data_IF_349684921238
#
_entry.id   IF_349684921238
#
_cell.length_a   1.000
_cell.length_b   1.000
_cell.length_c   1.000
_cell.angle_alpha   90.00
_cell.angle_beta   90.00
_cell.angle_gamma   90.00
#
_symmetry.space_group_name_H-M   'P 1'
#
loop_
_entity.id
_entity.type
_entity.pdbx_description
1 polymer ?
#
# COMPACT_ATOMS: atom_id res chain seq x y z
N UNK A 1 17.33 1.47 -12.67
CA UNK A 1 16.56 1.07 -12.39
C UNK A 1 16.95 0.49 -10.50
N UNK A 2 16.28 0.72 -9.49
CA UNK A 2 16.33 0.47 -7.75
C UNK A 2 15.88 -0.94 -7.98
N UNK A 3 16.00 -2.20 -7.51
CA UNK A 3 15.79 -3.13 -7.52
C UNK A 3 14.98 -3.32 -5.76
N UNK A 4 14.02 -2.96 -5.85
CA UNK A 4 13.30 -3.46 -4.48
C UNK A 4 13.57 -5.30 -4.20
N UNK A 5 13.76 -5.66 -3.16
CA UNK A 5 14.12 -6.95 -2.50
C UNK A 5 12.54 -7.27 -1.13
N UNK A 6 11.71 -7.31 -2.03
CA UNK A 6 10.25 -7.93 -1.08
C UNK A 6 10.49 -9.25 -1.33
N UNK A 7 10.76 -9.52 0.91
CA UNK A 7 10.92 -10.71 1.27
C UNK A 7 9.84 -11.36 2.06
N UNK A 8 9.67 -12.40 1.71
CA UNK A 8 8.05 -12.56 2.75
C UNK A 8 8.91 -12.63 4.22
N UNK A 9 8.99 -12.25 4.19
CA UNK A 9 9.82 -11.92 5.68
C UNK A 9 9.05 -10.77 6.15
N UNK A 10 8.62 -10.79 7.49
CA UNK A 10 7.76 -9.94 8.16
C UNK A 10 7.87 -8.30 7.79
N UNK A 11 6.97 -7.92 6.80
CA UNK A 11 6.83 -6.57 7.28
C UNK A 11 6.34 -5.73 8.72
N UNK A 12 7.47 -4.77 9.10
CA UNK A 12 6.55 -3.91 10.32
C UNK A 12 6.55 -2.48 9.70
N UNK A 13 5.84 -2.06 10.60
CA UNK A 13 5.36 -0.89 10.65
C UNK A 13 6.68 0.22 10.36
N UNK A 14 7.81 0.12 10.97
CA UNK A 14 9.03 1.00 10.94
C UNK A 14 9.54 0.41 9.55
N UNK A 15 9.73 -0.22 8.99
CA UNK A 15 9.76 -1.08 7.50
C UNK A 15 9.38 0.09 6.76
N UNK A 16 8.02 -0.18 6.69
CA UNK A 16 7.37 0.68 5.69
C UNK A 16 7.10 2.21 6.56
N UNK A 17 7.46 2.54 7.50
CA UNK A 17 6.94 3.95 7.38
C UNK A 17 8.42 5.26 6.71
N UNK A 18 9.53 4.29 6.14
CA UNK A 18 10.84 5.05 5.78
C UNK A 18 10.26 4.78 4.31
N UNK A 19 9.50 3.80 3.55
CA UNK A 19 9.05 4.05 1.98
C UNK A 19 8.71 5.17 1.55
N UNK A 20 9.24 5.26 0.26
CA UNK A 20 9.11 6.41 -0.80
C UNK A 20 7.77 5.94 -1.34
N UNK A 21 7.16 7.20 -2.20
CA UNK A 21 6.33 6.85 -3.41
C UNK A 21 6.79 5.47 -4.19
N UNK A 22 7.93 5.88 -4.66
CA UNK A 22 8.36 3.84 -5.90
C UNK A 22 8.65 3.03 -5.17
N UNK A 23 8.90 3.07 -3.59
CA UNK A 23 9.15 1.94 -2.84
C UNK A 23 7.37 1.07 -2.60
N UNK A 24 6.28 1.96 -2.18
CA UNK A 24 5.21 1.51 -2.17
C UNK A 24 4.58 1.26 -3.53
N UNK A 25 5.00 1.71 -4.43
CA UNK A 25 4.19 1.40 -5.97
C UNK A 25 4.98 0.28 -6.22
N UNK A 26 6.16 -0.29 -5.92
CA UNK A 26 6.84 -1.88 -5.99
C UNK A 26 6.31 -2.73 -5.57
N UNK A 27 5.72 -2.30 -4.26
CA UNK A 27 5.45 -3.61 -3.00
C UNK A 27 3.89 -3.80 -3.76
N UNK A 28 3.20 -3.02 -3.98
CA UNK A 28 1.86 -2.80 -4.55
C UNK A 28 1.76 -3.59 -5.52
N UNK A 29 2.77 -3.22 -6.56
CA UNK A 29 3.03 -4.84 -7.83
C UNK A 29 3.43 -5.87 -7.12
N UNK A 30 4.21 -5.96 -6.56
CA UNK A 30 4.32 -7.29 -5.98
C UNK A 30 3.51 -8.27 -4.60
N UNK A 31 2.46 -7.13 -4.31
CA UNK A 31 1.25 -8.02 -3.63
C UNK A 31 0.10 -7.35 -4.76
N UNK A 32 -0.04 -7.17 -6.13
CA UNK A 32 -1.45 -6.77 -6.71
C UNK A 32 -2.30 -8.10 -6.46
N UNK A 33 -2.15 -9.30 -6.53
CA UNK A 33 -3.03 -10.27 -6.62
C UNK A 33 -3.23 -10.63 -5.27
N UNK A 34 -2.86 -10.43 -4.12
CA UNK A 34 -2.72 -10.88 -2.74
C UNK A 34 -3.92 -9.20 -2.71
N UNK A 35 -3.87 -8.08 -3.63
CA UNK A 35 -4.83 -6.61 -2.89
C UNK A 35 -5.98 -6.67 -3.76
N UNK A 36 -5.86 -7.95 -5.00
CA UNK A 36 -6.85 -7.78 -6.05
C UNK A 36 -6.90 -6.12 -7.00
N UNK A 37 -5.65 -5.66 -6.85
CA UNK A 37 -5.69 -4.05 -7.22
C UNK A 37 -4.81 -4.33 -8.95
N UNK A 38 -5.79 -3.08 -10.12
CA UNK A 38 -5.36 -3.29 -11.21
C UNK A 38 -4.24 -2.38 -11.33
N UNK A 39 -3.80 -2.24 -12.21
CA UNK A 39 -2.33 -1.44 -12.75
C UNK A 39 -2.53 0.14 -12.79
N UNK A 40 -4.03 -0.08 -12.81
CA UNK A 40 -4.50 1.34 -13.24
C UNK A 40 -5.26 2.13 -11.47
N UNK A 41 -5.41 0.82 -10.64
CA UNK A 41 -5.63 1.41 -8.68
C UNK A 41 -4.04 1.71 -8.93
N UNK A 42 -2.78 0.93 -8.90
CA UNK A 42 -2.20 1.26 -8.24
C UNK A 42 -1.36 2.17 -9.13
N UNK A 43 -1.45 2.86 -10.09
CA UNK A 43 -1.61 4.34 -10.71
C UNK A 43 -1.79 5.44 -9.58
N UNK A 44 -3.04 5.26 -8.85
CA UNK A 44 -3.34 6.05 -8.31
C UNK A 44 -2.53 6.28 -7.39
N UNK A 45 -2.33 5.88 -6.28
CA UNK A 45 -0.89 5.76 -5.51
C UNK A 45 -0.09 6.41 -5.42
N UNK A 46 0.60 6.44 -6.83
CA UNK A 46 1.68 7.47 -7.31
C UNK A 46 1.25 8.97 -7.87
N UNK A 47 -0.05 9.01 -8.34
CA UNK A 47 -0.33 10.30 -9.10
C UNK A 47 -1.06 10.86 -7.33
N UNK A 48 -1.32 10.18 -6.46
CA UNK A 48 -1.25 10.88 -4.71
C UNK A 48 -0.52 10.53 -4.07
N UNK A 49 0.77 10.71 -4.51
CA UNK A 49 2.07 10.37 -3.94
C UNK A 49 1.68 9.76 -2.62
N UNK A 50 1.39 8.73 -2.36
CA UNK A 50 1.40 7.95 -1.14
C UNK A 50 3.02 7.28 -1.52
N UNK A 51 3.34 7.83 0.36
CA UNK A 51 4.28 7.11 0.54
C UNK A 51 4.53 5.85 1.88
N UNK A 52 5.68 5.60 2.46
CA UNK A 52 5.06 4.49 3.34
C UNK A 52 4.43 5.49 5.09
N UNK A 53 4.50 6.61 5.26
CA UNK A 53 3.62 6.72 5.96
C UNK A 53 1.99 7.19 5.90
N UNK A 54 2.05 7.64 4.67
CA UNK A 54 0.45 7.54 4.16
C UNK A 54 -0.14 6.25 3.71
N UNK A 55 0.75 5.57 3.48
CA UNK A 55 -0.25 3.87 3.56
C UNK A 55 -0.44 3.18 4.59
N UNK A 56 0.83 3.56 5.75
CA UNK A 56 0.03 3.69 7.25
C UNK A 56 -1.30 3.74 7.79
N UNK A 57 -1.46 5.21 7.59
CA UNK A 57 -2.45 5.86 7.91
C UNK A 57 -3.73 5.74 7.02
N UNK A 58 -3.45 5.49 5.83
CA UNK A 58 -5.16 5.00 4.96
C UNK A 58 -6.00 4.12 6.17
N UNK A 59 -7.51 4.49 5.65
CA UNK A 59 -8.58 3.38 6.18
C UNK A 59 -9.49 3.56 4.76
N UNK A 60 -10.47 2.48 4.79
CA UNK A 60 -11.08 1.73 3.27
C UNK A 60 -11.58 3.40 2.79
N UNK A 61 -12.01 3.75 3.81
CA UNK A 61 -13.06 5.71 3.31
C UNK A 61 -12.14 6.45 2.29
N UNK A 62 -10.66 6.34 2.84
CA UNK A 62 -10.04 7.57 1.90
C UNK A 62 -9.36 6.49 0.71
N UNK A 63 -9.22 5.23 0.86
CA UNK A 63 -8.84 4.42 -0.22
C UNK A 63 -9.99 4.44 -1.40
N UNK A 64 -11.17 4.44 -0.87
CA UNK A 64 -12.78 4.48 -1.55
C UNK A 64 -12.57 6.46 -2.40
N UNK A 65 -12.91 6.94 -1.24
CA UNK A 65 -12.88 8.21 -1.56
C UNK A 65 -12.00 9.38 -2.17
N UNK A 66 -10.57 9.02 -2.13
CA UNK A 66 -9.47 10.33 -2.44
C UNK A 66 -8.74 9.49 -3.50
N UNK A 67 -8.24 8.00 -3.27
CA UNK A 67 -7.65 7.77 -4.04
C UNK A 67 -8.88 6.28 -5.17
N UNK A 68 -10.23 6.32 -4.96
CA UNK A 68 -11.16 6.26 -6.57
C UNK A 68 -10.77 4.27 -6.57
N UNK A 69 -10.57 3.66 -5.28
CA UNK A 69 -10.28 2.19 -5.36
C UNK A 69 -11.99 1.29 -5.19
N UNK A 70 -11.91 0.32 -6.27
CA UNK A 70 -12.70 -0.43 -5.73
C UNK A 70 -12.99 -0.90 -4.64
N UNK A 71 -13.89 -1.54 -3.87
CA UNK A 71 -14.27 -2.12 -2.76
C UNK A 71 -13.61 -2.91 -1.88
N UNK A 72 -13.71 -4.18 -3.00
CA UNK A 72 -12.43 -5.18 -3.20
C UNK A 72 -11.36 -4.99 -2.68
N UNK A 73 -10.56 -4.10 -3.20
CA UNK A 73 -9.19 -3.26 -2.96
C UNK A 73 -8.81 -2.58 -2.10
N UNK A 74 -9.79 -1.72 -1.76
CA UNK A 74 -9.52 -0.93 -0.61
C UNK A 74 -9.84 -1.54 0.90
N UNK A 75 -10.71 -2.39 1.07
CA UNK A 75 -10.72 -3.59 2.10
C UNK A 75 -9.35 -3.99 2.33
N UNK A 76 -8.88 -4.84 1.35
CA UNK A 76 -7.44 -5.88 1.03
C UNK A 76 -6.54 -4.63 1.82
N UNK A 77 -6.10 -3.48 1.29
CA UNK A 77 -5.03 -2.78 1.73
C UNK A 77 -5.05 -2.12 3.15
N UNK A 78 -6.78 -1.64 3.20
CA UNK A 78 -6.68 -1.01 4.89
C UNK A 78 -6.98 -2.01 6.20
N UNK A 79 -6.87 -3.47 5.56
CA UNK A 79 -6.57 -4.47 6.43
C UNK A 79 -5.17 -4.53 6.82
N UNK A 80 -4.73 -4.28 6.06
CA UNK A 80 -3.34 -4.95 5.83
C UNK A 80 -2.13 -3.41 6.53
N UNK A 81 -3.10 -2.61 6.54
CA UNK A 81 -2.49 -1.36 6.99
C UNK A 81 -2.69 -1.00 8.81
N UNK A 82 -3.96 -1.81 9.09
CA UNK A 82 -4.96 -1.68 10.08
C UNK A 82 -3.63 -3.07 11.16
N UNK A 83 -3.35 -4.14 10.14
CA UNK A 83 -2.49 -5.14 10.70
C UNK A 83 -1.10 -4.88 11.15
N UNK A 84 -0.68 -3.97 10.46
CA UNK A 84 0.74 -3.03 10.62
C UNK A 84 0.88 -1.71 11.91
N UNK A 85 -0.05 -1.26 11.92
CA UNK A 85 -0.54 -0.26 12.91
C UNK A 85 -0.49 -1.14 14.14
N UNK A 86 -1.14 -2.42 14.51
CA UNK A 86 -1.46 -3.16 15.75
C UNK A 86 -0.36 -3.51 16.16
N UNK A 87 0.86 -3.40 15.53
CA UNK A 87 2.47 -3.86 15.32
C UNK A 87 3.06 -2.56 16.55
N UNK A 88 2.60 -1.79 16.48
CA UNK A 88 3.05 -0.46 17.38
C UNK A 88 3.23 -1.20 18.87
#
# INVERSE_FOLDING_TARGET
MSTFNFTTNILTFETIQGWEVETVEAFLKFKQKDFSLSDAEIQKFVDGSVNGPMLLEVNRDDLISLLGLRLGPALNVSAFAENLKNQR
#
